data_IF_021262910858
#
_entry.id   IF_021262910858
#
_cell.length_a   1.000
_cell.length_b   1.000
_cell.length_c   1.000
_cell.angle_alpha   90.00
_cell.angle_beta   90.00
_cell.angle_gamma   90.00
#
_symmetry.space_group_name_H-M   'P 1'
#
loop_
_entity.id
_entity.type
_entity.pdbx_description
1 polymer ?
#
# COMPACT_ATOMS: atom_id res chain seq x y z
N UNK A 1 28.70 26.93 20.36
CA UNK A 1 29.72 25.55 19.76
C UNK A 1 29.75 25.96 18.16
N UNK A 2 30.95 26.52 17.59
CA UNK A 2 31.21 26.84 16.64
C UNK A 2 31.65 25.24 15.71
N UNK A 3 30.87 24.92 14.41
CA UNK A 3 31.10 23.99 14.03
C UNK A 3 32.69 24.38 13.10
N UNK A 4 33.37 22.78 13.14
CA UNK A 4 34.69 23.31 12.00
C UNK A 4 34.22 23.36 11.20
N UNK A 5 34.49 24.60 10.69
CA UNK A 5 34.53 24.91 9.13
C UNK A 5 34.98 24.36 8.25
N UNK A 6 34.15 24.05 6.86
CA UNK A 6 34.56 23.03 5.61
C UNK A 6 35.67 24.57 5.02
N UNK A 7 36.34 23.04 4.74
CA UNK A 7 37.82 23.75 3.75
C UNK A 7 37.46 23.67 2.36
N UNK A 8 37.82 24.07 1.27
CA UNK A 8 37.61 23.47 -0.30
C UNK A 8 37.85 22.56 -0.72
N UNK A 9 39.18 22.22 -0.03
CA UNK A 9 40.28 20.86 0.02
C UNK A 9 39.43 19.98 0.37
N UNK A 10 38.68 19.90 1.63
CA UNK A 10 37.99 19.20 2.04
C UNK A 10 36.34 18.87 1.53
N UNK A 11 36.18 19.45 0.38
CA UNK A 11 34.96 19.10 0.04
C UNK A 11 35.36 18.77 -1.56
N UNK A 12 36.13 19.11 -2.15
CA UNK A 12 36.99 18.29 -2.93
C UNK A 12 37.07 16.55 -2.81
N UNK A 13 37.23 16.35 -1.29
CA UNK A 13 38.26 15.20 -1.19
C UNK A 13 36.81 14.30 -0.91
N UNK A 14 35.69 15.37 0.19
CA UNK A 14 34.39 14.49 -0.04
C UNK A 14 33.53 14.19 -1.32
N UNK A 15 33.50 15.40 -2.11
CA UNK A 15 33.04 14.69 -3.55
C UNK A 15 34.02 13.43 -4.15
N UNK A 16 35.06 13.26 -4.00
CA UNK A 16 36.26 11.75 -4.98
C UNK A 16 35.60 11.07 -4.21
N UNK A 17 35.53 11.23 -2.44
CA UNK A 17 35.20 9.83 -1.48
C UNK A 17 33.31 9.22 -2.02
N UNK A 18 32.43 10.44 -2.04
CA UNK A 18 31.26 10.25 -2.53
C UNK A 18 31.22 9.70 -3.49
N UNK A 19 31.88 10.21 -4.73
CA UNK A 19 32.02 9.52 -6.28
C UNK A 19 32.88 8.10 -5.99
N UNK A 20 33.83 7.44 -5.30
CA UNK A 20 34.01 6.46 -5.12
C UNK A 20 33.11 5.21 -4.20
N UNK A 21 32.26 5.98 -3.74
CA UNK A 21 31.07 4.94 -3.37
C UNK A 21 30.88 4.66 -1.67
N UNK A 22 32.36 5.40 -0.87
CA UNK A 22 32.59 5.30 -0.05
C UNK A 22 31.29 5.46 1.28
N UNK A 23 30.95 4.37 2.40
CA UNK A 23 29.93 4.78 3.85
C UNK A 23 30.02 5.81 4.55
N UNK A 24 29.19 6.72 4.79
CA UNK A 24 29.74 8.01 5.50
C UNK A 24 30.27 7.41 6.60
N UNK A 25 30.50 6.51 7.07
CA UNK A 25 31.31 6.67 8.71
C UNK A 25 32.67 6.32 8.39
N UNK A 26 33.43 5.57 6.75
CA UNK A 26 33.85 5.99 6.62
C UNK A 26 34.85 7.02 5.98
N UNK A 27 33.67 7.98 5.78
CA UNK A 27 33.97 9.27 5.08
C UNK A 27 34.26 10.17 6.21
N UNK A 28 33.46 10.21 7.08
CA UNK A 28 33.70 10.59 8.35
C UNK A 28 34.87 10.71 9.23
N UNK A 29 35.21 9.53 9.34
CA UNK A 29 36.91 9.24 9.57
C UNK A 29 37.61 9.89 9.13
N UNK A 30 37.57 9.76 7.47
CA UNK A 30 39.18 9.62 6.83
C UNK A 30 39.02 11.43 7.27
N UNK A 31 37.83 12.15 7.05
CA UNK A 31 37.97 14.00 7.08
C UNK A 31 37.75 14.37 8.40
N UNK A 32 37.65 13.49 9.48
CA UNK A 32 37.88 13.36 11.11
C UNK A 32 36.80 14.33 11.30
N UNK A 33 35.25 14.25 10.72
CA UNK A 33 33.93 14.96 11.13
C UNK A 33 33.32 13.84 11.50
N UNK A 34 32.38 14.47 11.80
CA UNK A 34 31.22 13.64 12.63
C UNK A 34 30.13 13.27 11.34
N UNK A 35 29.53 12.44 11.34
CA UNK A 35 28.95 11.37 10.49
C UNK A 35 27.88 12.34 9.85
N UNK A 36 26.51 13.15 11.38
CA UNK A 36 26.14 14.27 10.73
C UNK A 36 26.47 15.44 9.95
N UNK A 37 27.65 15.77 10.25
CA UNK A 37 28.71 16.72 9.77
C UNK A 37 28.53 16.62 8.01
N UNK A 38 28.54 15.05 7.74
CA UNK A 38 29.11 15.05 6.68
C UNK A 38 27.61 14.82 5.92
N UNK A 39 26.94 14.26 6.53
CA UNK A 39 25.47 14.16 5.71
C UNK A 39 24.82 15.68 5.17
N UNK A 40 24.55 16.28 6.56
CA UNK A 40 24.65 17.59 5.85
C UNK A 40 25.30 18.23 5.28
N UNK A 41 26.41 18.29 4.58
CA UNK A 41 27.44 18.90 3.60
C UNK A 41 27.07 17.86 2.36
N UNK A 42 26.74 17.04 2.43
CA UNK A 42 26.47 16.27 1.30
C UNK A 42 24.75 16.46 0.12
N UNK A 43 24.56 16.74 1.70
CA UNK A 43 22.73 17.50 1.03
C UNK A 43 22.73 19.12 0.78
N UNK A 44 23.80 19.56 1.65
CA UNK A 44 24.30 20.97 0.65
C UNK A 44 24.72 20.87 -0.62
N UNK A 45 25.27 19.99 -0.94
CA UNK A 45 26.25 19.89 -1.97
C UNK A 45 25.30 18.96 -2.88
N UNK A 46 24.24 18.66 -2.70
CA UNK A 46 23.69 17.61 -3.43
C UNK A 46 23.84 16.36 -4.17
N UNK A 47 24.59 15.73 -3.00
CA UNK A 47 25.51 14.75 -3.04
C UNK A 47 24.89 13.56 -2.35
N UNK A 48 24.96 12.34 -3.23
CA UNK A 48 23.92 11.69 -2.30
C UNK A 48 24.89 10.48 -2.25
N UNK A 49 25.12 9.95 -0.97
CA UNK A 49 25.76 9.04 0.28
C UNK A 49 24.99 8.07 0.42
N UNK A 50 24.94 6.78 0.62
CA UNK A 50 24.98 5.51 1.20
C UNK A 50 25.35 5.70 2.78
N UNK A 51 23.97 6.07 3.42
CA UNK A 51 23.88 6.20 4.74
C UNK A 51 23.39 4.68 5.12
N UNK A 52 24.12 3.44 6.22
CA UNK A 52 23.46 2.74 6.82
C UNK A 52 22.60 3.32 7.80
N UNK A 53 21.04 2.98 7.20
CA UNK A 53 20.38 3.36 8.04
C UNK A 53 18.97 4.51 7.92
N UNK A 54 19.32 5.15 6.84
CA UNK A 54 18.05 5.74 6.37
C UNK A 54 17.82 6.08 5.17
N UNK A 55 17.71 4.96 4.57
CA UNK A 55 16.67 5.09 3.53
C UNK A 55 15.64 5.52 3.46
N UNK A 56 15.14 6.97 2.96
CA UNK A 56 14.36 7.38 2.50
C UNK A 56 13.81 6.37 0.75
N UNK A 57 14.12 5.46 1.15
CA UNK A 57 13.71 4.82 -0.44
C UNK A 57 12.17 4.80 -0.06
N UNK A 58 12.06 5.48 -1.58
CA UNK A 58 10.36 5.70 -2.14
C UNK A 58 10.39 3.72 -2.15
N UNK A 59 9.05 3.06 -1.12
CA UNK A 59 8.80 2.21 -1.45
C UNK A 59 8.32 1.68 -2.34
N UNK A 60 8.59 1.07 -3.14
CA UNK A 60 7.62 1.23 -4.85
C UNK A 60 6.93 0.55 -4.46
N UNK A 61 5.57 1.09 -4.82
CA UNK A 61 4.14 0.99 -4.57
C UNK A 61 4.06 -0.31 -6.15
N UNK A 62 3.88 -1.92 -5.56
CA UNK A 62 3.24 -2.69 -6.25
C UNK A 62 2.59 -2.37 -7.44
N UNK A 63 2.34 -3.17 -8.55
CA UNK A 63 1.85 -2.73 -8.98
C UNK A 63 0.76 -3.59 -9.18
N UNK A 64 0.65 -4.35 -8.40
CA UNK A 64 -0.69 -5.55 -8.05
C UNK A 64 -0.63 -5.84 -6.89
N UNK A 65 -1.36 -5.91 -6.28
CA UNK A 65 -1.84 -6.13 -4.69
C UNK A 65 -1.21 -7.87 -4.81
N UNK A 66 -0.08 -8.19 -3.37
CA UNK A 66 -0.05 -9.86 -3.02
C UNK A 66 -1.26 -10.40 -2.94
N UNK A 67 -1.02 -11.79 -3.49
CA UNK A 67 -2.71 -12.40 -2.91
C UNK A 67 -2.07 -13.20 -2.04
N UNK A 68 -3.26 -13.40 -1.64
CA UNK A 68 -3.97 -14.00 -0.32
C UNK A 68 -2.41 -14.98 0.53
N UNK A 69 -2.16 -15.97 -0.89
CA UNK A 69 -1.41 -17.17 -0.56
C UNK A 69 -0.11 -16.72 -0.01
N UNK A 70 0.15 -15.58 -0.59
CA UNK A 70 1.51 -14.78 -0.61
C UNK A 70 2.00 -14.31 0.45
N UNK A 71 0.92 -13.61 1.10
CA UNK A 71 0.67 -13.09 2.06
C UNK A 71 1.03 -14.09 3.50
N UNK A 72 0.27 -15.43 3.66
CA UNK A 72 0.38 -16.69 4.39
C UNK A 72 1.67 -16.94 4.48
N UNK A 73 2.33 -16.94 3.24
CA UNK A 73 3.64 -17.27 3.08
C UNK A 73 4.35 -16.80 3.76
N UNK A 74 4.66 -15.33 3.94
CA UNK A 74 5.08 -14.67 4.53
C UNK A 74 5.09 -14.61 5.90
N UNK A 75 3.06 -14.25 6.41
CA UNK A 75 3.46 -14.85 7.75
C UNK A 75 4.55 -16.35 8.47
N UNK A 76 3.69 -17.08 7.78
CA UNK A 76 4.46 -18.55 8.25
C UNK A 76 6.27 -18.36 8.08
N UNK A 77 6.50 -17.82 7.14
CA UNK A 77 8.12 -17.58 7.30
C UNK A 77 8.27 -16.41 8.56
N UNK A 78 7.68 -15.33 8.81
CA UNK A 78 8.02 -14.67 10.06
C UNK A 78 7.69 -15.36 11.74
N UNK A 79 6.84 -16.18 11.61
CA UNK A 79 6.41 -17.40 12.72
C UNK A 79 7.64 -18.48 12.85
N UNK A 80 7.69 -18.75 11.39
CA UNK A 80 9.10 -19.62 11.33
C UNK A 80 10.45 -19.53 12.00
N UNK A 81 10.98 -18.00 11.90
CA UNK A 81 11.66 -17.19 11.69
C UNK A 81 11.73 -16.99 13.57
N UNK A 82 10.78 -16.49 14.16
CA UNK A 82 10.59 -16.04 15.64
C UNK A 82 10.65 -17.23 16.68
N UNK A 83 10.94 -18.15 16.41
CA UNK A 83 11.16 -19.42 17.06
C UNK A 83 12.64 -19.65 17.29
N UNK A 84 13.42 -19.39 16.52
CA UNK A 84 14.81 -19.57 16.64
C UNK A 84 15.54 -18.69 17.99
N UNK A 85 16.02 -19.72 18.57
CA UNK A 85 16.67 -19.09 19.23
C UNK A 85 18.10 -18.23 19.00
N UNK A 86 18.06 -17.19 20.01
CA UNK A 86 19.55 -16.62 19.85
C UNK A 86 19.17 -15.10 18.83
N UNK A 87 17.77 -14.65 19.12
CA UNK A 87 17.71 -13.13 18.14
C UNK A 87 17.72 -12.06 19.37
N UNK A 88 18.07 -10.79 18.28
CA UNK A 88 18.33 -9.99 19.15
C UNK A 88 17.05 -9.06 19.46
N UNK A 89 16.80 -7.77 20.31
CA UNK A 89 15.84 -7.44 19.92
C UNK A 89 14.96 -6.83 19.07
N UNK A 90 16.28 -6.39 18.11
CA UNK A 90 15.89 -5.62 16.94
C UNK A 90 14.87 -6.62 16.21
N UNK A 91 15.43 -7.59 15.87
CA UNK A 91 15.10 -8.70 14.82
C UNK A 91 13.40 -9.31 15.65
N UNK A 92 13.65 -9.68 16.76
CA UNK A 92 12.39 -10.01 17.55
C UNK A 92 10.99 -8.57 17.42
N UNK A 93 11.84 -7.02 17.22
CA UNK A 93 10.78 -6.58 16.67
C UNK A 93 10.09 -6.10 15.24
N UNK A 94 11.36 -6.57 14.64
CA UNK A 94 11.07 -6.97 13.41
C UNK A 94 9.93 -7.92 12.93
N UNK A 95 10.59 -9.36 13.22
CA UNK A 95 9.23 -10.10 12.86
C UNK A 95 8.10 -10.12 13.25
N UNK A 96 7.78 -9.29 15.04
CA UNK A 96 6.64 -8.80 15.57
C UNK A 96 5.84 -7.90 14.53
N UNK A 97 6.60 -7.04 13.64
CA UNK A 97 5.90 -5.92 12.70
C UNK A 97 5.47 -6.27 11.40
N UNK A 98 6.27 -7.59 11.35
CA UNK A 98 5.89 -8.63 9.78
C UNK A 98 4.75 -9.28 10.04
N UNK A 99 4.35 -9.84 11.67
CA UNK A 99 3.75 -10.60 11.66
C UNK A 99 2.52 -10.24 11.66
N UNK A 100 2.26 -8.62 12.24
CA UNK A 100 1.53 -8.03 12.35
C UNK A 100 0.71 -7.32 11.44
N UNK A 101 1.75 -6.80 10.47
CA UNK A 101 1.43 -5.99 9.08
C UNK A 101 0.59 -7.69 8.11
N UNK A 102 1.06 -8.56 7.88
CA UNK A 102 0.76 -9.77 7.42
C UNK A 102 -0.76 -10.21 7.69
N UNK A 103 -0.81 -10.10 9.14
CA UNK A 103 -2.25 -10.32 9.55
C UNK A 103 -3.29 -9.62 9.57
N UNK A 104 -3.47 -7.93 9.70
CA UNK A 104 -4.06 -7.01 9.40
C UNK A 104 -4.25 -6.94 7.45
N UNK A 105 -3.35 -7.92 7.04
CA UNK A 105 -3.31 -7.47 5.53
C UNK A 105 -4.46 -8.82 4.87
N UNK A 106 -4.44 -10.17 6.00
CA UNK A 106 -5.15 -10.59 5.30
C UNK A 106 -6.80 -10.74 6.03
N UNK A 107 -7.07 -9.68 6.95
CA UNK A 107 -8.21 -9.15 7.39
C UNK A 107 -8.58 -8.23 6.44
N UNK A 108 -8.18 -6.81 5.74
CA UNK A 108 -8.39 -6.45 5.16
C UNK A 108 -8.83 -6.83 3.42
N UNK A 109 -8.00 -7.95 3.37
CA UNK A 109 -8.48 -8.51 2.01
C UNK A 109 -10.21 -9.43 2.38
N UNK A 110 -10.24 -9.94 3.43
CA UNK A 110 -11.38 -10.54 3.84
C UNK A 110 -12.67 -9.50 3.88
N UNK A 111 -12.68 -8.25 4.31
CA UNK A 111 -13.31 -7.02 4.32
C UNK A 111 -13.67 -6.47 2.38
N UNK A 112 -12.27 -6.58 1.52
CA UNK A 112 -12.30 -6.60 0.35
C UNK A 112 -13.20 -7.43 -0.53
N UNK A 113 -13.16 -8.55 -0.36
CA UNK A 113 -13.89 -10.02 -0.57
C UNK A 113 -15.24 -9.80 -0.40
N UNK A 114 -15.63 -9.24 0.53
CA UNK A 114 -16.85 -9.51 1.25
C UNK A 114 -17.48 -8.19 0.30
N UNK A 115 -16.99 -6.76 0.10
CA UNK A 115 -17.18 -5.98 -0.36
C UNK A 115 -17.79 -5.96 -2.07
N UNK A 116 -17.06 -6.78 -2.68
CA UNK A 116 -17.24 -7.20 -3.81
C UNK A 116 -18.16 -8.10 -4.22
N UNK A 117 -19.03 -8.82 -3.22
CA UNK A 117 -20.35 -10.08 -3.11
C UNK A 117 -20.72 -8.85 -3.11
N UNK A 118 -20.94 -8.13 -2.19
CA UNK A 118 -21.91 -6.89 -1.90
C UNK A 118 -22.53 -6.00 -3.24
N UNK A 119 -20.72 -5.77 -3.97
CA UNK A 119 -21.50 -5.26 -5.34
C UNK A 119 -22.04 -6.15 -6.56
N UNK A 120 -21.68 -7.27 -6.27
CA UNK A 120 -21.98 -7.90 -7.44
C UNK A 120 -23.60 -8.19 -7.31
N UNK A 121 -23.84 -8.74 -6.13
CA UNK A 121 -25.47 -8.75 -5.50
C UNK A 121 -26.22 -7.51 -5.98
N UNK A 122 -26.00 -6.15 -5.05
CA UNK A 122 -25.99 -5.09 -6.04
C UNK A 122 -26.53 -4.96 -7.44
N UNK A 123 -25.66 -5.14 -8.28
CA UNK A 123 -25.75 -5.19 -9.57
C UNK A 123 -27.03 -6.11 -10.32
N UNK A 124 -26.99 -7.15 -9.53
CA UNK A 124 -28.32 -8.23 -10.00
C UNK A 124 -29.26 -7.90 -9.43
N UNK A 125 -29.44 -7.24 -8.40
CA UNK A 125 -30.36 -6.86 -7.81
C UNK A 125 -30.92 -5.33 -8.88
N UNK A 126 -30.18 -4.97 -9.15
CA UNK A 126 -30.22 -3.52 -9.63
C UNK A 126 -31.17 -4.19 -11.10
N UNK A 127 -30.48 -4.79 -12.09
CA UNK A 127 -30.71 -5.61 -12.82
C UNK A 127 -32.11 -6.25 -13.08
N UNK A 128 -32.32 -6.90 -12.29
CA UNK A 128 -34.09 -7.84 -11.57
C UNK A 128 -34.64 -6.74 -11.30
N UNK A 129 -34.59 -5.40 -10.94
CA UNK A 129 -35.32 -4.32 -10.82
C UNK A 129 -35.71 -3.39 -11.81
N UNK A 130 -34.70 -3.30 -12.81
CA UNK A 130 -35.04 -2.93 -14.63
C UNK A 130 -35.85 -3.50 -15.26
N UNK A 131 -35.76 -5.12 -15.13
CA UNK A 131 -36.64 -6.10 -15.70
C UNK A 131 -37.92 -5.94 -15.14
N UNK A 132 -37.87 -5.83 -13.77
CA UNK A 132 -39.49 -5.64 -13.31
C UNK A 132 -40.45 -4.83 -13.89
N UNK A 133 -39.44 -3.38 -13.39
CA UNK A 133 -40.42 -2.33 -14.25
C UNK A 133 -40.75 -1.97 -15.72
N UNK A 134 -39.54 -2.51 -16.29
CA UNK A 134 -40.20 -3.04 -17.56
C UNK A 134 -41.28 -3.72 -18.18
N UNK A 135 -41.60 -4.90 -17.18
CA UNK A 135 -42.78 -5.79 -17.40
C UNK A 135 -44.02 -4.84 -16.67
N UNK A 136 -43.53 -4.03 -15.58
CA UNK A 136 -44.68 -3.55 -15.07
C UNK A 136 -45.48 -2.45 -15.98
N UNK A 137 -44.22 -1.73 -16.69
CA UNK A 137 -44.67 -1.26 -18.00
C UNK A 137 -45.25 -1.51 -18.94
N UNK A 138 -44.92 -2.32 -19.70
CA UNK A 138 -45.61 -3.16 -20.50
C UNK A 138 -46.71 -3.62 -20.34
N UNK A 139 -47.02 -4.61 -18.99
CA UNK A 139 -48.89 -4.78 -18.48
C UNK A 139 -49.58 -3.59 -17.91
N UNK A 140 -49.06 -2.15 -17.79
CA UNK A 140 -49.95 -1.22 -17.53
C UNK A 140 -49.98 -0.43 -18.94
N UNK A 141 -49.53 -0.62 -20.19
CA UNK A 141 -49.84 -0.53 -21.72
C UNK A 141 -50.76 -1.14 -21.86
N UNK A 142 -50.84 -2.53 -22.10
CA UNK A 142 -51.80 -3.45 -22.35
C UNK A 142 -53.28 -3.03 -21.30
N UNK A 143 -53.09 -2.51 -20.57
CA UNK A 143 -54.73 -3.37 -19.47
C UNK A 143 -55.22 -1.73 -19.90
N UNK A 144 -54.13 -0.76 -20.30
CA UNK A 144 -54.87 0.95 -20.90
C UNK A 144 -55.21 0.73 -22.05
N UNK A 145 -54.92 -0.19 -23.26
CA UNK A 145 -55.43 -0.46 -24.28
C UNK A 145 -56.45 -1.25 -24.19
N UNK A 146 -56.97 -1.87 -23.44
CA UNK A 146 -58.39 -2.73 -23.55
C UNK A 146 -59.77 -2.06 -23.95
N UNK A 147 -60.55 -1.86 -25.22
CA UNK A 147 -61.34 -1.66 -25.12
C UNK A 147 -62.43 -1.83 -24.19
N UNK A 148 -63.32 -0.37 -23.72
CA UNK A 148 -64.23 -0.69 -22.84
C UNK A 148 -65.32 -1.85 -23.00
N UNK A 149 -65.55 -2.53 -22.03
CA UNK A 149 -66.54 -3.88 -21.78
C UNK A 149 -68.02 -3.13 -22.40
N UNK A 150 -68.51 -3.89 -23.00
CA UNK A 150 -70.14 -3.38 -23.57
C UNK A 150 -70.59 -4.08 -22.10
N UNK A 151 -71.55 -2.60 -21.54
CA UNK A 151 -72.77 -2.61 -20.77
C UNK A 151 -73.26 -3.53 -20.98
N UNK A 152 -73.66 -4.60 -20.44
CA UNK A 152 -74.54 -5.56 -20.54
C UNK A 152 -75.74 -4.67 -20.00
N UNK A 153 -76.81 -4.22 -21.15
CA UNK A 153 -77.75 -3.53 -20.56
C UNK A 153 -78.51 -4.40 -20.04
N UNK A 154 -78.85 -5.23 -19.29
CA UNK A 154 -80.14 -5.57 -18.49
C UNK A 154 -80.89 -5.13 -18.81
N UNK A 155 -82.01 -5.59 -19.48
CA UNK A 155 -83.30 -5.35 -20.30
C UNK A 155 -84.77 -6.10 -18.93
N UNK A 156 -85.45 -5.37 -18.52
CA UNK A 156 -86.18 -5.86 -17.33
C UNK A 156 -87.14 -7.40 -17.91
#
# INVERSE_FOLDING_TARGET
MAGKVWTSQQEEELKALVYANLNVDEIAAKLNKSSKAVITKCERLGLRVQTEGYLNASIPIPRELPSIEEALRILAGALKASVKPGLNRLEVQRLDTVANISKMYKELIADYMHYRDVERKLEEMQRENASLHQALTEIQARSSSLPPQPVSKSIP
#
